data_IF_964034018836
#
_entry.id   IF_964034018836
#
_cell.length_a   1.000
_cell.length_b   1.000
_cell.length_c   1.000
_cell.angle_alpha   90.00
_cell.angle_beta   90.00
_cell.angle_gamma   90.00
#
_symmetry.space_group_name_H-M   'P 1'
#
loop_
_entity.id
_entity.type
_entity.pdbx_description
1 polymer ?
#
# COMPACT_ATOMS: atom_id res chain seq x y z
N UNK A 1 -0.54 -40.85 -28.49
CA UNK A 1 0.42 -40.64 -27.53
C UNK A 1 0.23 -38.78 -27.17
N UNK A 2 -0.40 -37.98 -26.33
CA UNK A 2 -0.09 -36.56 -26.22
C UNK A 2 0.83 -36.64 -25.62
N UNK A 3 1.83 -35.65 -25.76
CA UNK A 3 2.56 -34.87 -25.33
C UNK A 3 1.76 -34.01 -24.21
N UNK A 4 2.50 -34.20 -22.81
CA UNK A 4 2.28 -33.97 -21.66
C UNK A 4 3.65 -32.42 -21.86
N UNK A 5 2.61 -31.31 -22.31
CA UNK A 5 3.68 -30.27 -22.06
C UNK A 5 4.18 -29.74 -20.89
N UNK A 6 6.03 -29.96 -20.87
CA UNK A 6 6.38 -29.80 -19.64
C UNK A 6 6.17 -28.34 -18.93
N UNK A 7 5.21 -28.26 -17.81
CA UNK A 7 5.25 -27.28 -17.48
C UNK A 7 6.23 -26.79 -16.68
N UNK A 8 6.71 -25.99 -17.47
CA UNK A 8 7.86 -24.82 -16.61
C UNK A 8 7.42 -24.23 -15.37
N UNK A 9 8.05 -25.00 -14.35
CA UNK A 9 7.74 -24.20 -13.03
C UNK A 9 9.00 -22.78 -12.49
N UNK A 10 8.10 -21.82 -12.82
CA UNK A 10 8.71 -20.57 -12.70
C UNK A 10 8.84 -19.83 -10.97
N UNK A 11 8.84 -20.60 -10.48
CA UNK A 11 8.89 -20.32 -8.70
C UNK A 11 8.07 -19.59 -8.31
N UNK A 12 7.72 -19.09 -6.94
CA UNK A 12 6.31 -17.98 -6.61
C UNK A 12 6.88 -17.06 -7.73
N UNK A 13 5.64 -16.04 -7.93
CA UNK A 13 5.55 -14.76 -8.20
C UNK A 13 5.29 -13.39 -7.72
N UNK A 14 5.98 -12.57 -7.29
CA UNK A 14 5.43 -11.55 -6.56
C UNK A 14 5.82 -10.36 -7.15
N UNK A 15 4.98 -9.13 -6.63
CA UNK A 15 5.24 -8.02 -7.50
C UNK A 15 4.72 -6.90 -6.37
N UNK A 16 5.35 -6.03 -6.39
CA UNK A 16 4.98 -4.57 -5.58
C UNK A 16 4.90 -3.76 -6.31
N UNK A 17 4.40 -2.50 -5.44
CA UNK A 17 4.90 -1.27 -5.79
C UNK A 17 4.86 -0.08 -4.33
N UNK A 18 5.88 0.72 -4.87
CA UNK A 18 5.80 1.56 -3.71
C UNK A 18 5.32 3.17 -4.36
N UNK A 19 4.76 3.55 -4.91
CA UNK A 19 3.77 4.60 -5.85
C UNK A 19 4.54 4.70 -7.28
N UNK A 20 3.37 5.76 -7.46
CA UNK A 20 3.63 5.97 -8.75
C UNK A 20 3.82 7.92 -8.83
N UNK A 21 4.53 8.03 -10.13
CA UNK A 21 5.13 9.91 -10.05
C UNK A 21 5.82 10.11 -10.64
N UNK A 22 6.48 11.22 -11.10
CA UNK A 22 7.57 11.68 -11.74
C UNK A 22 8.03 11.77 -10.92
N UNK A 23 9.63 11.19 -10.96
CA UNK A 23 10.71 11.56 -10.22
C UNK A 23 11.50 12.08 -11.53
N UNK A 24 11.93 12.78 -10.81
CA UNK A 24 13.03 13.92 -11.84
C UNK A 24 14.32 12.97 -11.06
N UNK A 25 15.26 12.67 -11.83
CA UNK A 25 16.37 11.87 -11.31
C UNK A 25 17.39 12.90 -11.12
N UNK A 26 17.55 13.98 -11.78
CA UNK A 26 18.66 14.88 -11.95
C UNK A 26 18.35 15.33 -10.16
N UNK A 27 17.49 15.33 -9.74
CA UNK A 27 17.33 16.06 -8.56
C UNK A 27 17.13 15.08 -7.10
N UNK A 28 16.83 13.20 -8.10
CA UNK A 28 17.11 13.16 -6.37
C UNK A 28 17.65 12.15 -5.80
N UNK A 29 18.89 12.38 -5.16
CA UNK A 29 20.24 12.12 -4.85
C UNK A 29 20.38 10.44 -4.45
N UNK A 30 21.53 9.66 -4.89
CA UNK A 30 21.77 8.71 -5.24
C UNK A 30 21.79 7.80 -3.89
N UNK A 31 22.12 8.48 -2.41
CA UNK A 31 21.77 7.79 -1.45
C UNK A 31 20.45 7.75 -0.88
N UNK A 32 19.31 8.87 -1.45
CA UNK A 32 17.78 8.15 -1.46
C UNK A 32 17.37 7.16 -2.14
N UNK A 33 17.90 7.23 -3.36
CA UNK A 33 17.26 6.45 -4.25
C UNK A 33 17.72 4.93 -3.35
N UNK A 34 18.65 5.00 -3.32
CA UNK A 34 19.51 3.65 -2.44
C UNK A 34 18.37 2.97 -1.44
N UNK A 35 18.29 4.15 -0.36
CA UNK A 35 17.01 3.82 0.93
C UNK A 35 15.52 3.47 0.32
N UNK A 36 15.02 4.28 -0.98
CA UNK A 36 14.36 3.73 -1.60
C UNK A 36 14.28 1.95 -1.41
N UNK A 37 14.96 2.00 -2.75
CA UNK A 37 15.19 0.37 -3.39
C UNK A 37 15.96 -0.52 -2.31
N UNK A 38 16.00 -0.34 -1.24
CA UNK A 38 16.51 -1.24 -0.07
C UNK A 38 15.07 -1.69 0.50
N UNK A 39 14.19 -0.29 0.91
CA UNK A 39 13.06 -0.61 1.47
C UNK A 39 12.12 -1.57 0.50
N UNK A 40 11.90 -1.51 -0.67
CA UNK A 40 11.62 -2.18 -1.78
C UNK A 40 11.33 -3.32 -1.45
N UNK A 41 12.78 -3.94 -1.72
CA UNK A 41 13.72 -4.92 -1.30
C UNK A 41 13.37 -5.71 -0.09
N UNK A 42 13.30 -5.25 0.62
CA UNK A 42 12.87 -5.25 1.88
C UNK A 42 11.88 -6.23 2.09
N UNK A 43 10.59 -5.05 1.63
CA UNK A 43 9.18 -5.82 1.35
C UNK A 43 8.78 -7.29 0.57
N UNK A 44 9.58 -6.96 -0.16
CA UNK A 44 9.67 -8.09 -1.86
C UNK A 44 10.32 -9.21 -1.37
N UNK A 45 11.15 -9.31 -0.43
CA UNK A 45 11.99 -10.52 0.21
C UNK A 45 10.94 -11.10 1.53
N UNK A 46 10.31 -10.17 2.00
CA UNK A 46 9.92 -10.40 3.52
C UNK A 46 8.28 -11.66 2.80
N UNK A 47 7.70 -11.12 1.63
CA UNK A 47 6.32 -11.86 0.87
C UNK A 47 7.15 -12.92 0.47
N UNK A 48 8.30 -12.73 -0.46
CA UNK A 48 8.90 -14.16 -1.25
C UNK A 48 9.39 -15.27 -0.50
N UNK A 49 9.60 -14.70 1.07
CA UNK A 49 10.48 -16.02 1.51
C UNK A 49 8.78 -16.56 1.94
N UNK A 50 7.65 -16.32 2.30
CA UNK A 50 6.83 -17.01 2.45
C UNK A 50 6.10 -17.83 1.67
N UNK A 51 6.33 -17.13 0.12
CA UNK A 51 5.92 -17.82 -0.82
C UNK A 51 6.36 -19.37 -1.08
N UNK A 52 8.32 -18.86 -0.66
CA UNK A 52 8.95 -19.81 -1.29
C UNK A 52 8.84 -21.05 -0.19
N UNK A 53 8.48 -21.20 0.79
CA UNK A 53 8.34 -21.84 1.64
C UNK A 53 6.58 -22.39 1.78
N UNK A 54 6.32 -22.41 0.60
CA UNK A 54 4.82 -22.78 0.28
C UNK A 54 3.54 -22.28 1.04
N UNK A 55 3.98 -21.33 1.65
CA UNK A 55 2.56 -20.42 2.32
C UNK A 55 1.60 -19.86 1.56
N UNK A 56 1.02 -19.03 2.22
CA UNK A 56 -0.89 -18.46 1.43
C UNK A 56 -0.54 -17.21 0.54
N UNK A 57 -0.66 -17.00 -0.16
CA UNK A 57 -0.43 -15.50 -0.86
C UNK A 57 -1.23 -14.51 -0.52
N UNK A 58 -2.04 -14.62 0.48
CA UNK A 58 -2.86 -13.31 1.11
C UNK A 58 -1.44 -13.57 2.07
N UNK A 59 -0.90 -14.49 2.47
CA UNK A 59 0.13 -13.89 4.03
C UNK A 59 1.32 -13.05 2.98
N UNK A 60 1.73 -13.53 1.85
CA UNK A 60 2.68 -12.75 1.67
C UNK A 60 2.49 -11.60 0.90
N UNK A 61 1.31 -11.13 0.57
CA UNK A 61 1.42 -9.88 0.15
C UNK A 61 0.77 -9.08 1.58
N UNK A 62 -0.15 -9.50 2.65
CA UNK A 62 -0.05 -8.34 3.78
C UNK A 62 1.65 -8.24 4.64
N UNK A 63 2.00 -9.00 4.13
CA UNK A 63 3.52 -8.82 5.11
C UNK A 63 4.30 -8.10 4.09
N UNK A 64 4.41 -7.77 2.67
CA UNK A 64 5.20 -6.94 2.25
C UNK A 64 4.77 -5.69 2.44
N UNK A 65 3.56 -5.21 2.61
CA UNK A 65 2.88 -4.46 2.47
C UNK A 65 2.51 -3.90 3.84
N UNK A 66 2.54 -4.09 5.13
CA UNK A 66 3.43 -4.32 6.21
C UNK A 66 4.89 -3.83 6.13
N UNK A 67 5.28 -4.04 5.87
CA UNK A 67 6.74 -3.24 5.62
C UNK A 67 7.25 -1.74 4.85
N UNK A 68 5.92 -1.99 3.94
CA UNK A 68 6.04 -0.79 3.45
C UNK A 68 4.81 0.44 4.14
N UNK A 69 4.06 -0.09 5.05
CA UNK A 69 3.18 0.70 5.73
C UNK A 69 4.11 1.31 6.86
N UNK A 70 4.87 0.12 7.27
CA UNK A 70 5.83 0.85 8.41
C UNK A 70 7.21 1.79 8.62
N UNK A 71 7.16 1.96 7.02
CA UNK A 71 8.01 2.66 5.99
C UNK A 71 7.96 3.52 5.76
N UNK A 72 8.38 4.83 6.88
CA UNK A 72 8.13 6.67 6.51
C UNK A 72 8.39 6.97 4.96
N UNK A 73 8.59 6.61 3.84
CA UNK A 73 9.00 6.59 2.29
C UNK A 73 8.13 6.77 1.21
N UNK A 74 6.87 5.62 1.88
CA UNK A 74 5.81 5.62 1.19
C UNK A 74 4.36 5.84 1.85
N UNK A 75 3.63 6.40 1.30
CA UNK A 75 2.48 7.20 1.18
C UNK A 75 1.41 6.09 1.76
N UNK A 76 1.55 5.19 3.09
CA UNK A 76 1.01 4.47 3.55
C UNK A 76 0.95 3.95 4.92
N UNK A 77 0.22 4.19 5.77
CA UNK A 77 0.74 3.99 7.33
C UNK A 77 1.65 5.26 7.79
N UNK A 78 2.61 4.78 8.25
CA UNK A 78 3.96 5.73 8.68
C UNK A 78 4.38 6.32 7.46
N UNK A 79 4.24 7.69 7.40
CA UNK A 79 4.64 8.22 6.14
C UNK A 79 3.26 8.55 4.96
N UNK A 80 1.94 8.55 5.60
CA UNK A 80 0.81 8.81 4.79
C UNK A 80 1.10 10.54 4.59
N UNK A 81 -0.08 10.75 3.73
CA UNK A 81 -0.24 12.46 3.47
C UNK A 81 -1.39 12.41 4.61
N UNK A 82 -1.31 14.13 4.50
CA UNK A 82 -1.97 14.72 5.34
C UNK A 82 -3.89 15.47 4.58
N UNK A 83 -4.77 14.98 5.33
CA UNK A 83 -6.08 15.86 4.90
C UNK A 83 -6.01 17.44 4.67
N UNK A 84 -6.95 17.74 4.65
CA UNK A 84 -7.16 19.13 4.71
C UNK A 84 -7.31 19.77 5.73
N UNK A 85 -7.39 18.89 6.71
CA UNK A 85 -7.96 19.14 8.65
C UNK A 85 -6.18 19.08 8.98
N UNK A 86 -5.09 18.60 8.48
CA UNK A 86 -3.53 18.34 8.93
C UNK A 86 -3.90 16.92 9.55
N UNK A 87 -4.15 15.74 9.23
CA UNK A 87 -4.62 14.81 10.18
C UNK A 87 -4.23 13.41 8.85
N UNK A 88 -3.65 12.36 9.31
CA UNK A 88 -3.80 11.28 8.69
C UNK A 88 -5.00 9.99 8.64
N UNK A 89 -5.79 10.20 7.70
CA UNK A 89 -6.11 8.95 7.13
C UNK A 89 -5.98 7.99 6.71
N UNK A 90 -6.11 6.77 6.90
CA UNK A 90 -5.65 5.74 6.35
C UNK A 90 -7.07 4.68 5.92
N UNK A 91 -6.71 3.90 4.75
CA UNK A 91 -7.65 3.20 4.16
C UNK A 91 -7.00 1.72 3.87
N UNK A 92 -7.48 0.12 3.50
CA UNK A 92 -6.55 -0.60 2.92
C UNK A 92 -7.55 -1.53 2.25
N UNK A 93 -7.72 -2.34 1.23
CA UNK A 93 -8.51 -3.45 1.10
C UNK A 93 -7.67 -4.61 0.46
N UNK A 94 -8.04 -5.88 0.34
CA UNK A 94 -7.13 -7.00 0.20
C UNK A 94 -8.06 -8.14 -0.60
N UNK A 95 -7.61 -8.38 -1.52
CA UNK A 95 -8.89 -9.41 -2.25
C UNK A 95 -8.31 -11.32 -2.72
N UNK A 96 -9.30 -11.88 -2.08
CA UNK A 96 -8.16 -13.34 -2.67
C UNK A 96 -9.39 -14.02 -3.89
N UNK A 97 -8.59 -13.48 -5.07
CA UNK A 97 -9.40 -14.06 -5.85
C UNK A 97 -9.74 -15.53 -6.57
N UNK A 98 -10.41 -16.28 -5.32
CA UNK A 98 -11.03 -17.96 -5.40
C UNK A 98 -12.17 -17.68 -5.84
N UNK A 99 -12.79 -16.71 -5.07
CA UNK A 99 -14.73 -16.32 -6.05
C UNK A 99 -14.87 -15.00 -6.22
N UNK A 100 -16.03 -14.64 -6.32
CA UNK A 100 -16.04 -13.05 -6.63
C UNK A 100 -16.57 -12.37 -5.38
N UNK A 101 -16.45 -12.94 -4.01
CA UNK A 101 -16.81 -12.12 -3.29
C UNK A 101 -15.84 -12.31 -1.87
N UNK A 102 -14.83 -12.78 -2.05
CA UNK A 102 -13.85 -12.84 -0.69
C UNK A 102 -12.99 -11.51 -0.83
N UNK A 103 -13.10 -10.78 0.04
CA UNK A 103 -12.45 -9.82 0.00
C UNK A 103 -12.42 -9.22 1.33
N UNK A 104 -11.78 -8.02 1.79
CA UNK A 104 -11.90 -7.41 2.98
C UNK A 104 -11.58 -5.81 3.29
N UNK A 105 -11.82 -5.09 3.43
CA UNK A 105 -11.42 -3.40 3.34
C UNK A 105 -11.90 -2.42 4.48
N UNK A 106 -11.03 -1.64 4.53
CA UNK A 106 -11.06 -0.51 5.66
C UNK A 106 -10.97 0.85 5.53
N UNK A 107 -11.41 1.87 5.81
CA UNK A 107 -11.64 3.42 5.31
C UNK A 107 -11.39 4.70 6.64
N UNK A 108 -11.27 5.40 6.53
CA UNK A 108 -10.77 6.52 7.70
C UNK A 108 -10.27 6.45 9.05
N UNK A 109 -9.16 5.40 8.98
CA UNK A 109 -8.40 4.90 10.16
C UNK A 109 -7.62 6.21 10.59
N UNK A 110 -7.44 6.11 11.74
CA UNK A 110 -6.54 6.74 12.46
C UNK A 110 -5.28 5.90 13.49
N UNK A 111 -6.09 5.30 13.96
CA UNK A 111 -5.22 4.64 14.89
C UNK A 111 -4.94 2.85 14.53
N UNK A 112 -5.19 2.67 13.47
CA UNK A 112 -4.84 1.11 13.65
C UNK A 112 -3.29 0.99 12.91
N UNK A 113 -2.10 0.56 13.49
CA UNK A 113 -0.79 0.64 12.62
C UNK A 113 -0.57 0.42 11.29
N UNK A 114 -1.09 -0.87 11.43
CA UNK A 114 -1.14 -1.51 9.69
C UNK A 114 -2.41 -1.49 9.11
N UNK A 115 -3.40 -0.89 8.60
CA UNK A 115 -4.74 -0.84 7.53
C UNK A 115 -4.82 -2.40 6.81
N UNK A 116 -3.79 -2.91 6.37
CA UNK A 116 -3.44 -3.98 5.61
C UNK A 116 -4.29 -5.25 6.79
N UNK A 117 -3.70 -5.15 7.53
CA UNK A 117 -3.98 -6.04 8.19
C UNK A 117 -5.31 -6.47 8.90
N UNK A 118 -5.64 -5.06 9.27
CA UNK A 118 -7.25 -5.01 9.66
C UNK A 118 -7.94 -5.50 8.16
N UNK A 119 -7.84 -4.93 7.13
CA UNK A 119 -8.37 -5.63 6.02
C UNK A 119 -8.54 -7.01 5.89
N UNK A 120 -7.55 -7.99 5.66
CA UNK A 120 -6.89 -9.11 6.05
C UNK A 120 -8.10 -9.83 7.12
N UNK A 121 -7.44 -9.07 8.23
CA UNK A 121 -8.80 -9.63 9.33
C UNK A 121 -10.40 -9.76 9.00
N UNK A 122 -11.00 -8.64 7.73
CA UNK A 122 -11.97 -8.55 8.26
C UNK A 122 -12.40 -9.83 7.13
N UNK A 123 -11.48 -9.76 5.68
CA UNK A 123 -11.85 -11.24 5.00
C UNK A 123 -11.58 -12.33 5.88
N UNK A 124 -10.86 -13.11 6.31
CA UNK A 124 -10.81 -14.09 6.85
C UNK A 124 -11.75 -14.26 8.40
N UNK A 125 -12.31 -13.63 8.78
CA UNK A 125 -13.27 -13.59 10.01
C UNK A 125 -14.40 -13.91 9.85
N UNK A 126 -14.66 -15.55 10.20
CA UNK A 126 -16.08 -16.15 9.76
C UNK A 126 -17.16 -15.68 10.16
N UNK A 127 -16.68 -14.45 11.53
CA UNK A 127 -18.70 -14.18 12.54
C UNK A 127 -18.69 -12.39 11.82
N UNK A 128 -17.70 -12.33 10.83
CA UNK A 128 -17.78 -10.96 10.40
C UNK A 128 -18.32 -11.27 9.01
N UNK A 129 -19.99 -10.68 8.80
CA UNK A 129 -20.68 -10.63 7.51
C UNK A 129 -20.42 -9.14 6.11
N UNK A 130 -19.17 -8.77 7.16
CA UNK A 130 -19.11 -7.17 5.90
C UNK A 130 -17.88 -7.12 5.25
N UNK A 131 -17.81 -6.73 4.42
CA UNK A 131 -16.68 -6.75 3.39
C UNK A 131 -15.68 -5.16 3.79
N UNK A 132 -16.13 -4.19 4.19
CA UNK A 132 -16.35 -2.93 4.42
C UNK A 132 -16.29 -2.15 5.69
N UNK A 133 -15.57 -1.84 6.81
CA UNK A 133 -15.93 -1.18 7.66
C UNK A 133 -15.14 0.04 7.25
N UNK A 134 -15.88 1.75 8.12
CA UNK A 134 -15.29 2.34 8.51
C UNK A 134 -15.06 3.54 9.74
N UNK A 135 -14.21 4.15 9.72
CA UNK A 135 -14.16 5.43 10.62
C UNK A 135 -13.56 4.39 12.10
N UNK A 136 -14.55 4.73 12.96
CA UNK A 136 -14.73 4.27 14.76
C UNK A 136 -15.48 3.29 14.66
N UNK A 137 -15.96 2.33 13.60
CA UNK A 137 -16.47 1.07 14.12
C UNK A 137 -15.29 0.09 13.09
N UNK A 138 -14.67 0.97 12.06
CA UNK A 138 -13.20 -0.16 12.11
C UNK A 138 -12.55 -0.40 12.78
N UNK A 139 -11.95 0.69 13.91
CA UNK A 139 -11.20 1.18 15.01
C UNK A 139 -11.57 -0.36 15.68
N UNK A 140 -13.14 0.07 16.38
CA UNK A 140 -13.52 -0.61 17.51
C UNK A 140 -13.39 -2.14 17.06
N UNK A 141 -13.75 -2.65 16.44
CA UNK A 141 -14.07 -3.74 15.46
C UNK A 141 -11.87 -4.53 15.65
N UNK A 142 -11.21 -3.35 15.18
CA UNK A 142 -9.52 -3.43 15.19
C UNK A 142 -8.99 -4.15 16.19
N UNK A 143 -9.50 -2.99 17.30
CA UNK A 143 -9.20 -3.36 18.55
C UNK A 143 -9.95 -4.77 19.30
N UNK A 144 -11.09 -5.30 19.03
CA UNK A 144 -11.86 -6.12 19.45
C UNK A 144 -11.10 -7.54 19.09
N UNK A 145 -10.03 -7.75 17.68
CA UNK A 145 -9.60 -8.39 17.26
C UNK A 145 -7.88 -8.47 17.29
N UNK A 146 -7.66 -7.24 18.90
CA UNK A 146 -6.95 -7.37 19.37
C UNK A 146 -5.23 -6.67 18.26
N UNK A 147 -6.09 -6.13 17.10
CA UNK A 147 -4.81 -5.30 16.34
C UNK A 147 -4.14 -4.25 17.48
N UNK A 148 -2.77 -3.85 16.71
CA UNK A 148 -2.06 -3.23 17.49
C UNK A 148 -2.40 -1.42 17.05
N UNK A 149 -2.88 -1.20 17.75
CA UNK A 149 -3.26 0.18 17.50
C UNK A 149 -1.95 1.45 17.95
N UNK A 150 -1.98 2.12 17.54
CA UNK A 150 -0.72 3.62 17.78
C UNK A 150 -1.66 4.70 18.14
N UNK A 151 -0.69 6.02 18.82
CA UNK A 151 -1.19 7.07 18.14
C UNK A 151 -1.07 7.96 17.53
N UNK A 152 -1.88 8.56 16.95
CA UNK A 152 -2.21 8.65 15.56
C UNK A 152 -0.76 10.04 15.19
N UNK A 153 0.08 10.43 16.06
CA UNK A 153 1.62 10.57 15.79
C UNK A 153 2.62 10.01 14.73
N UNK A 154 2.36 8.66 15.56
CA UNK A 154 3.55 7.50 14.91
C UNK A 154 3.19 7.70 13.42
N UNK A 155 2.08 8.16 12.66
CA UNK A 155 1.83 8.04 10.97
C UNK A 155 2.48 9.44 10.85
N UNK A 156 2.67 10.52 11.60
CA UNK A 156 3.40 11.62 11.22
C UNK A 156 5.19 11.61 10.86
N UNK A 157 5.34 12.38 9.85
CA UNK A 157 6.82 12.83 9.49
C UNK A 157 6.67 14.22 8.90
N UNK A 158 8.02 14.68 9.34
CA UNK A 158 8.11 16.03 8.84
C UNK A 158 8.53 16.16 7.19
N UNK A 159 8.68 15.26 6.59
CA UNK A 159 8.72 15.56 4.90
C UNK A 159 7.00 15.38 4.64
N UNK A 160 5.93 14.76 5.12
CA UNK A 160 4.60 14.88 4.86
C UNK A 160 4.25 16.07 5.23
N UNK A 161 4.51 16.22 6.09
CA UNK A 161 4.06 18.26 6.85
C UNK A 161 4.63 18.87 6.22
N UNK A 162 5.32 19.19 5.73
CA UNK A 162 6.29 20.17 4.75
C UNK A 162 5.52 19.99 3.50
N UNK A 163 5.09 19.16 2.98
CA UNK A 163 4.34 19.00 1.77
C UNK A 163 2.98 19.24 1.50
N UNK A 164 2.61 19.11 3.03
CA UNK A 164 1.04 19.43 3.01
C UNK A 164 1.02 21.05 3.35
N UNK A 165 2.15 21.31 3.87
CA UNK A 165 1.84 22.89 4.35
C UNK A 165 2.03 23.68 2.43
N UNK A 166 3.09 23.19 1.88
CA UNK A 166 3.27 23.88 0.93
C UNK A 166 2.37 23.62 -0.21
N UNK A 167 1.48 22.50 0.03
CA UNK A 167 0.16 22.48 -1.00
C UNK A 167 -1.30 23.18 -0.84
N UNK A 168 -0.89 23.94 0.85
CA UNK A 168 -1.72 24.70 1.06
C UNK A 168 -1.96 26.00 0.59
N UNK A 169 -0.61 26.32 0.60
CA UNK A 169 0.11 28.01 0.24
C UNK A 169 -0.21 27.81 -1.40
N UNK A 170 -0.05 26.96 -1.87
CA UNK A 170 -0.06 27.43 -3.48
C UNK A 170 -1.74 27.00 -3.96
N UNK A 171 -2.41 26.81 -2.97
CA UNK A 171 -4.24 26.62 -3.27
C UNK A 171 -5.00 28.26 -3.00
N UNK A 172 -3.60 29.54 -2.19
CA UNK A 172 -4.52 30.97 -2.15
C UNK A 172 -4.08 31.19 -3.63
N UNK A 173 -5.41 31.70 -4.11
CA UNK A 173 -5.73 31.85 -6.11
C UNK A 173 -5.57 33.12 -6.13
N UNK A 174 -4.06 33.49 -6.53
CA UNK A 174 -3.56 34.11 -7.84
C UNK A 174 -3.78 33.62 -9.03
N UNK A 175 -4.74 33.16 -9.66
CA UNK A 175 -4.30 32.73 -11.19
C UNK A 175 -5.03 31.81 -11.44
N UNK A 176 -6.28 31.19 -11.66
CA UNK A 176 -7.18 30.20 -11.59
C UNK A 176 -7.16 29.93 -13.02
N UNK A 177 -6.25 30.11 -14.11
CA UNK A 177 -5.41 29.89 -15.66
C UNK A 177 -4.57 29.41 -15.86
N UNK A 178 -4.15 27.95 -15.09
CA UNK A 178 -3.04 26.96 -15.30
C UNK A 178 -3.82 25.31 -15.20
N UNK A 179 -5.41 25.59 -15.63
CA UNK A 179 -5.97 24.05 -16.19
C UNK A 179 -5.57 23.74 -17.41
N UNK A 180 -4.65 24.60 -18.30
CA UNK A 180 -4.16 24.09 -20.02
C UNK A 180 -3.05 23.71 -20.22
N UNK A 181 -2.05 23.55 -19.14
CA UNK A 181 -0.81 23.12 -19.38
C UNK A 181 -0.66 21.72 -18.84
N UNK A 182 -1.16 20.50 -19.36
CA UNK A 182 -0.66 19.09 -18.79
C UNK A 182 1.03 18.95 -19.11
N UNK A 183 1.62 19.75 -19.76
CA UNK A 183 3.44 19.58 -20.31
C UNK A 183 4.08 20.68 -19.32
N UNK A 184 3.48 20.86 -18.29
CA UNK A 184 4.20 21.53 -17.46
C UNK A 184 5.93 20.61 -16.70
N UNK A 185 6.72 20.95 -17.03
CA UNK A 185 8.56 20.36 -16.62
C UNK A 185 8.36 21.36 -15.41
N UNK A 186 7.75 20.71 -14.00
CA UNK A 186 8.11 21.31 -12.84
C UNK A 186 9.44 20.94 -12.65
N UNK A 187 10.57 21.97 -12.45
CA UNK A 187 11.29 21.95 -11.67
C UNK A 187 11.74 22.02 -10.14
N UNK A 188 10.95 20.64 -9.71
CA UNK A 188 10.83 20.96 -8.18
C UNK A 188 12.25 20.16 -7.59
N UNK A 189 12.28 20.82 -6.20
CA UNK A 189 13.15 20.33 -5.40
C UNK A 189 14.11 18.84 -5.81
N UNK A 190 15.21 18.55 -5.40
CA UNK A 190 16.04 17.10 -5.38
C UNK A 190 15.45 16.23 -4.42
N UNK A 191 14.75 17.30 -3.10
CA UNK A 191 14.35 16.22 -2.60
C UNK A 191 12.55 16.06 -2.21
N UNK A 192 11.91 16.45 -3.44
CA UNK A 192 10.65 16.30 -3.37
C UNK A 192 10.04 15.90 -4.70
N UNK A 193 9.85 14.26 -5.16
CA UNK A 193 9.08 13.77 -5.86
C UNK A 193 7.50 13.94 -4.85
N UNK A 194 6.59 14.59 -5.65
CA UNK A 194 5.21 14.46 -4.89
C UNK A 194 4.75 13.15 -4.94
N UNK A 195 4.70 12.23 -4.43
CA UNK A 195 4.17 10.87 -3.94
C UNK A 195 2.99 10.77 -3.79
N UNK A 196 2.32 11.27 -5.10
CA UNK A 196 0.89 10.69 -4.73
C UNK A 196 0.28 9.29 -4.91
N UNK A 197 2.07 8.58 -5.29
CA UNK A 197 1.89 6.51 -5.00
C UNK A 197 1.65 5.99 -3.76
N UNK A 198 1.05 5.38 -3.89
CA UNK A 198 0.07 4.34 -2.81
C UNK A 198 1.07 2.95 -2.91
N UNK A 199 1.16 2.68 -1.64
CA UNK A 199 1.59 1.22 -1.94
C UNK A 199 0.61 -0.42 -2.63
N UNK A 200 1.64 -0.94 -2.61
CA UNK A 200 0.25 -2.59 -2.90
C UNK A 200 1.14 -3.65 -3.32
N UNK A 201 0.61 -4.77 -3.10
CA UNK A 201 1.40 -5.84 -3.63
C UNK A 201 0.36 -6.99 -4.29
N UNK A 202 0.88 -8.11 -5.15
CA UNK A 202 0.29 -8.93 -5.68
C UNK A 202 0.79 -10.43 -5.58
N UNK A 203 -0.07 -11.30 -5.88
CA UNK A 203 0.75 -12.66 -5.65
C UNK A 203 -0.29 -13.95 -6.58
N UNK A 204 -0.08 -14.80 -7.05
CA UNK A 204 -0.96 -15.58 -7.52
C UNK A 204 -1.22 -16.56 -6.55
N UNK A 205 -2.09 -17.14 -6.15
CA UNK A 205 -2.38 -18.29 -5.22
C UNK A 205 -2.18 -19.58 -5.84
N UNK A 206 -1.52 -20.37 -5.62
CA UNK A 206 -0.76 -21.85 -5.59
C UNK A 206 -1.55 -22.63 -4.99
N UNK A 207 -2.88 -22.92 -5.41
CA UNK A 207 -3.45 -24.31 -4.92
C UNK A 207 -2.75 -25.81 -5.37
N UNK A 208 -2.27 -26.54 -5.13
CA UNK A 208 -1.31 -27.57 -5.29
C UNK A 208 -1.78 -28.63 -6.49
N UNK A 209 -2.90 -28.43 -6.54
CA UNK A 209 -3.86 -29.57 -8.06
C UNK A 209 -4.24 -28.85 -9.15
N UNK A 210 -4.37 -27.61 -9.37
CA UNK A 210 -5.26 -26.38 -10.47
C UNK A 210 -3.91 -25.10 -10.26
N UNK A 211 -3.30 -24.98 -11.37
CA UNK A 211 -2.71 -23.57 -11.57
C UNK A 211 -4.43 -22.91 -12.20
N UNK A 212 -5.22 -22.13 -11.37
CA UNK A 212 -5.83 -21.29 -11.09
C UNK A 212 -5.00 -19.88 -10.69
N UNK A 213 -4.67 -19.45 -12.15
CA UNK A 213 -4.19 -18.31 -11.85
C UNK A 213 -5.40 -16.79 -11.39
N UNK A 214 -5.43 -16.79 -9.59
CA UNK A 214 -6.06 -16.35 -9.14
C UNK A 214 -5.28 -14.92 -8.38
N UNK A 215 -5.55 -13.71 -8.72
CA UNK A 215 -4.60 -12.15 -8.25
C UNK A 215 -4.84 -11.96 -6.84
N UNK A 216 -4.16 -11.88 -5.77
CA UNK A 216 -4.49 -11.39 -4.58
C UNK A 216 -3.93 -9.55 -5.33
N UNK A 217 -5.21 -8.70 -5.14
CA UNK A 217 -4.99 -7.28 -5.72
C UNK A 217 -5.12 -6.24 -4.07
N UNK A 218 -4.06 -5.49 -3.92
CA UNK A 218 -4.40 -4.64 -2.88
C UNK A 218 -3.93 -3.77 -3.58
N UNK A 219 -4.84 -2.36 -2.95
CA UNK A 219 -4.64 -1.27 -3.48
C UNK A 219 -5.57 -0.96 -2.36
N UNK A 220 -5.35 0.41 -1.63
CA UNK A 220 -5.26 2.63 -2.02
C UNK A 220 -4.28 2.86 -1.16
N UNK A 221 -4.33 4.38 -0.88
CA UNK A 221 -4.47 5.15 -0.08
C UNK A 221 -4.72 6.81 -0.81
N UNK A 222 -5.59 7.40 -0.57
CA UNK A 222 -5.64 8.97 -1.37
C UNK A 222 -6.10 9.50 0.28
#
# INVERSE_FOLDING_TARGET
MSKEADKVNHGPTLVIHGGAGIINRDNFPESKQKEYIDALNGALLVGYEILKKGGDSIDAVEASVRVMEDCPFFNAGKGSVFTLSGKNELEASIMLGIDSHTAGACTLLHTVKNPITLAKTLLQDPENPHVFLGGIEAEKYAKSKGLEMVDPAYFWTKQRWKQHLDGLEKKKPENLKMLNNLDGGDSRDADDPISMGTVGAIAPHLQVDLIIKKMVALVIHH
#
